data_IF_965825080184
#
_entry.id   IF_965825080184
#
_cell.length_a   1.000
_cell.length_b   1.000
_cell.length_c   1.000
_cell.angle_alpha   90.00
_cell.angle_beta   90.00
_cell.angle_gamma   90.00
#
_symmetry.space_group_name_H-M   'P 1'
#
loop_
_entity.id
_entity.type
_entity.pdbx_description
1 polymer ?
#
# COMPACT_ATOMS: atom_id res chain seq x y z
N UNK A 1 9.50 -5.47 12.79
CA UNK A 1 8.71 -6.11 12.25
C UNK A 1 7.28 -6.28 14.15
N UNK A 2 7.32 -5.43 14.30
CA UNK A 2 5.91 -4.97 15.50
C UNK A 2 4.58 -4.51 14.39
N UNK A 3 4.09 -4.29 13.56
CA UNK A 3 3.85 -3.23 13.04
C UNK A 3 1.93 -3.65 12.56
N UNK A 4 2.12 -5.06 12.29
CA UNK A 4 0.75 -5.30 11.50
C UNK A 4 0.16 -6.66 12.84
N UNK A 5 0.97 -7.13 13.85
CA UNK A 5 0.69 -8.26 15.37
C UNK A 5 -0.50 -7.54 15.82
N UNK A 6 -0.32 -6.69 16.21
CA UNK A 6 -0.86 -5.64 16.97
C UNK A 6 -2.66 -5.55 16.93
N UNK A 7 -2.22 -4.51 16.11
CA UNK A 7 -3.53 -4.41 14.77
C UNK A 7 -4.43 -5.51 14.69
N UNK A 8 -4.08 -6.18 14.15
CA UNK A 8 -4.54 -7.51 13.62
C UNK A 8 -5.70 -8.79 15.12
N UNK A 9 -3.98 -8.66 16.23
CA UNK A 9 -4.82 -9.29 17.56
C UNK A 9 -6.06 -8.37 17.98
N UNK A 10 -5.83 -7.06 17.67
CA UNK A 10 -6.74 -6.52 18.64
C UNK A 10 -8.17 -6.16 17.36
N UNK A 11 -7.88 -6.48 16.10
CA UNK A 11 -8.96 -6.78 14.99
C UNK A 11 -10.12 -7.80 15.69
N UNK A 12 -9.24 -8.79 15.71
CA UNK A 12 -9.59 -10.60 16.18
C UNK A 12 -10.69 -10.70 17.65
N UNK A 13 -9.87 -9.41 18.68
CA UNK A 13 -10.27 -9.95 20.01
C UNK A 13 -11.96 -8.38 19.41
N UNK A 14 -11.80 -7.95 18.40
CA UNK A 14 -13.11 -6.73 18.55
C UNK A 14 -12.95 -5.79 19.22
N UNK A 15 -11.43 -5.18 19.73
CA UNK A 15 -11.00 -4.36 21.03
C UNK A 15 -10.83 -3.15 20.22
N UNK A 16 -11.05 -2.78 18.87
CA UNK A 16 -10.15 -1.82 18.21
C UNK A 16 -10.96 -0.33 18.42
N UNK A 17 -10.91 0.54 18.44
CA UNK A 17 -11.59 2.05 18.81
C UNK A 17 -11.71 2.24 17.33
N UNK A 18 -12.62 3.35 17.25
CA UNK A 18 -12.83 3.98 15.92
C UNK A 18 -11.34 4.20 14.75
N UNK A 19 -10.43 5.22 15.66
CA UNK A 19 -9.06 5.30 15.20
C UNK A 19 -8.24 4.40 14.85
N UNK A 20 -8.66 3.34 15.35
CA UNK A 20 -7.81 1.60 15.29
C UNK A 20 -8.20 1.36 14.41
N UNK A 21 -9.72 1.04 14.06
CA UNK A 21 -10.43 0.14 12.92
C UNK A 21 -9.80 1.27 11.42
N UNK A 22 -9.86 2.34 11.59
CA UNK A 22 -9.42 3.18 9.81
C UNK A 22 -8.34 2.89 9.96
N UNK A 23 -7.07 3.03 10.80
CA UNK A 23 -5.52 2.64 10.85
C UNK A 23 -5.53 1.44 10.54
N UNK A 24 -6.36 -0.06 10.85
CA UNK A 24 -6.01 -0.83 10.56
C UNK A 24 -6.79 -1.45 9.04
N UNK A 25 -7.43 -0.97 9.08
CA UNK A 25 -8.50 -0.93 7.44
C UNK A 25 -7.41 -0.12 6.23
N UNK A 26 -6.58 1.00 6.68
CA UNK A 26 -5.45 1.17 5.93
C UNK A 26 -4.26 0.12 6.00
N UNK A 27 -3.26 -0.44 7.05
CA UNK A 27 -2.39 -1.03 6.53
C UNK A 27 -3.57 -2.44 5.55
N UNK A 28 -4.66 -2.83 6.25
CA UNK A 28 -4.91 -4.05 5.29
C UNK A 28 -5.15 -3.80 3.61
N UNK A 29 -5.62 -2.39 3.36
CA UNK A 29 -5.45 -2.04 2.32
C UNK A 29 -4.17 -1.94 1.51
N UNK A 30 -3.19 -1.50 2.31
CA UNK A 30 -1.83 -1.41 2.03
C UNK A 30 -1.08 -2.86 1.61
N UNK A 31 -1.21 -3.82 2.63
CA UNK A 31 -0.55 -4.93 2.87
C UNK A 31 -1.08 -6.14 1.89
N UNK A 32 -2.65 -6.12 1.53
CA UNK A 32 -3.33 -6.47 0.36
C UNK A 32 -3.28 -6.27 -1.01
N UNK A 33 -2.92 -5.06 -1.18
CA UNK A 33 -2.82 -4.68 -2.55
C UNK A 33 -0.63 -5.57 -2.93
N UNK A 34 0.14 -4.78 -2.05
CA UNK A 34 1.67 -5.50 -1.80
C UNK A 34 1.45 -6.46 -2.12
N UNK A 35 1.03 -7.29 -1.15
CA UNK A 35 0.80 -9.42 -1.48
C UNK A 35 0.67 -9.90 -2.72
N UNK A 36 -0.27 -9.41 -3.28
CA UNK A 36 -0.84 -9.67 -4.74
C UNK A 36 0.34 -9.04 -5.75
N UNK A 37 0.42 -8.28 -5.70
CA UNK A 37 1.51 -7.98 -6.60
C UNK A 37 3.08 -8.06 -6.47
N UNK A 38 3.59 -8.50 -5.18
CA UNK A 38 4.88 -9.31 -4.85
C UNK A 38 4.42 -10.87 -5.45
N UNK A 39 2.99 -11.54 -4.99
CA UNK A 39 2.68 -12.79 -5.87
C UNK A 39 2.94 -12.85 -6.89
N UNK A 40 2.75 -11.39 -8.01
CA UNK A 40 3.01 -11.37 -9.61
C UNK A 40 3.90 -11.47 -9.69
N UNK A 41 5.28 -11.31 -8.78
CA UNK A 41 7.10 -11.69 -8.91
C UNK A 41 7.15 -9.77 -8.96
N UNK A 42 6.55 -9.12 -8.37
CA UNK A 42 6.93 -7.50 -8.77
C UNK A 42 7.33 -7.75 -7.20
N UNK A 43 9.02 -6.91 -7.13
CA UNK A 43 10.24 -6.39 -6.35
C UNK A 43 8.99 -6.22 -5.07
N UNK A 44 9.31 -6.52 -3.72
CA UNK A 44 9.03 -5.80 -2.58
C UNK A 44 9.39 -3.97 -3.19
N UNK A 45 10.59 -3.83 -2.93
CA UNK A 45 10.80 -2.39 -3.58
C UNK A 45 11.98 -2.55 -4.95
N UNK A 46 12.11 -1.41 -5.87
CA UNK A 46 13.17 -1.46 -6.54
C UNK A 46 14.19 -1.08 -5.46
N UNK A 47 15.55 -1.62 -6.53
CA UNK A 47 16.84 -1.03 -5.32
C UNK A 47 17.03 0.00 -5.90
N UNK A 48 17.44 1.42 -5.30
CA UNK A 48 18.27 2.12 -6.19
C UNK A 48 18.74 3.14 -4.61
N UNK A 49 19.54 2.73 -4.20
CA UNK A 49 20.17 2.81 -2.80
C UNK A 49 21.39 4.61 -3.54
N UNK A 50 21.28 5.34 -2.95
CA UNK A 50 22.59 6.50 -3.15
C UNK A 50 23.33 5.74 -2.41
N UNK A 51 24.52 7.10 -2.21
CA UNK A 51 25.56 6.69 -1.69
C UNK A 51 25.69 6.36 -0.71
N UNK A 52 25.09 6.97 0.35
CA UNK A 52 24.99 6.82 1.71
C UNK A 52 23.78 5.62 2.35
N UNK A 53 23.19 4.40 0.95
CA UNK A 53 22.82 3.31 1.26
C UNK A 53 20.95 3.46 1.56
N UNK A 54 20.65 4.66 1.23
CA UNK A 54 19.42 4.86 1.41
C UNK A 54 18.57 4.57 -0.14
N UNK A 55 17.50 3.66 0.23
CA UNK A 55 16.68 3.66 -1.07
C UNK A 55 16.02 4.70 -1.36
N UNK A 56 16.30 5.21 -2.50
CA UNK A 56 15.29 5.96 -3.33
C UNK A 56 14.26 5.44 -4.76
N UNK A 57 13.15 5.40 -4.19
CA UNK A 57 12.51 4.92 -5.58
C UNK A 57 12.64 5.90 -6.84
N UNK A 58 12.26 5.44 -7.60
CA UNK A 58 12.27 6.74 -9.23
C UNK A 58 11.31 5.37 -10.26
N UNK A 59 10.72 6.53 -11.21
CA UNK A 59 10.07 5.58 -12.22
C UNK A 59 10.45 4.19 -12.46
N UNK A 60 11.77 4.19 -12.62
CA UNK A 60 12.38 3.13 -12.91
C UNK A 60 13.05 2.27 -12.40
N UNK A 61 12.83 2.76 -11.02
CA UNK A 61 13.34 1.98 -9.72
C UNK A 61 12.32 1.88 -8.78
N UNK A 62 11.16 0.87 -8.63
CA UNK A 62 9.64 1.06 -7.95
C UNK A 62 9.63 -0.47 -7.36
N UNK A 63 8.72 -0.66 -5.95
CA UNK A 63 8.04 -2.22 -6.05
C UNK A 63 6.82 -1.95 -5.65
N UNK A 64 6.42 -3.19 -5.37
CA UNK A 64 5.03 -3.31 -4.68
C UNK A 64 4.28 -2.12 -3.49
N UNK A 65 5.99 -2.09 -2.62
CA UNK A 65 5.53 -1.12 -1.58
C UNK A 65 5.08 0.16 -2.05
N UNK A 66 5.67 0.62 -3.11
CA UNK A 66 5.46 2.25 -3.31
C UNK A 66 4.27 2.39 -4.38
N UNK A 67 3.96 1.21 -4.95
CA UNK A 67 2.44 1.49 -6.28
C UNK A 67 1.49 0.72 -4.78
N UNK A 68 1.46 0.20 -3.70
CA UNK A 68 0.54 0.23 -2.50
C UNK A 68 0.34 1.78 -2.44
N UNK A 69 -1.26 2.01 -2.11
CA UNK A 69 -1.46 2.71 -1.05
C UNK A 69 -0.60 2.94 0.27
N UNK A 70 -0.37 4.41 0.46
CA UNK A 70 0.16 4.54 1.91
C UNK A 70 -0.67 3.85 2.65
N UNK A 71 -0.21 3.51 4.08
CA UNK A 71 -0.96 2.75 5.36
C UNK A 71 -0.94 3.85 6.71
N UNK A 72 -0.09 5.12 6.73
CA UNK A 72 -0.05 6.22 7.55
C UNK A 72 -0.90 7.20 7.06
N UNK A 73 -0.34 7.97 5.99
CA UNK A 73 -0.78 9.15 5.85
C UNK A 73 -2.41 9.12 5.27
N UNK A 74 -2.46 10.49 5.44
CA UNK A 74 -4.11 11.04 5.29
C UNK A 74 -4.33 10.65 3.78
N UNK A 75 -3.57 11.11 2.86
CA UNK A 75 -3.58 11.18 1.52
C UNK A 75 -2.70 9.49 0.99
N UNK A 76 -3.40 8.83 0.55
CA UNK A 76 -2.61 7.43 0.37
C UNK A 76 -2.01 7.51 -0.59
N UNK A 77 -2.75 8.21 -1.76
CA UNK A 77 -1.54 8.12 -2.81
C UNK A 77 -0.19 9.09 -2.87
N UNK A 78 0.21 9.27 -2.27
CA UNK A 78 1.70 10.64 -1.59
C UNK A 78 2.38 10.47 -2.15
N UNK A 79 2.70 8.93 -2.79
CA UNK A 79 3.90 8.46 -3.90
C UNK A 79 3.60 8.25 -5.25
N UNK A 80 2.36 8.37 -5.57
CA UNK A 80 1.53 8.06 -6.72
C UNK A 80 2.64 8.62 -7.71
N UNK A 81 2.61 10.59 -7.10
CA UNK A 81 2.69 11.49 -8.32
C UNK A 81 4.02 11.61 -8.44
N UNK A 82 4.83 10.82 -7.55
CA UNK A 82 5.96 10.87 -7.92
C UNK A 82 6.39 9.79 -9.15
N UNK A 83 5.43 8.81 -9.25
CA UNK A 83 5.63 7.72 -10.46
C UNK A 83 5.00 8.03 -11.38
N UNK A 84 4.13 9.54 -11.58
CA UNK A 84 3.46 9.77 -12.60
C UNK A 84 2.24 8.77 -12.77
N UNK A 85 1.95 8.40 -11.54
CA UNK A 85 0.50 7.51 -11.47
C UNK A 85 -0.50 8.91 -10.91
N UNK A 86 -2.01 8.65 -11.20
CA UNK A 86 -2.89 9.70 -10.74
C UNK A 86 -4.22 8.47 -9.96
N UNK A 87 -4.71 9.33 -8.64
CA UNK A 87 -5.67 8.58 -7.84
C UNK A 87 -6.91 8.05 -8.65
N UNK A 88 -7.34 6.90 -8.27
CA UNK A 88 -8.10 5.77 -8.94
C UNK A 88 -9.47 6.69 -8.93
N UNK A 89 -10.03 6.44 -10.01
CA UNK A 89 -11.56 7.24 -10.35
C UNK A 89 -12.29 7.13 -9.57
N UNK A 90 -12.07 5.75 -8.22
CA UNK A 90 -13.15 5.64 -7.51
C UNK A 90 -12.85 5.69 -5.87
N UNK A 91 -14.05 5.15 -4.75
CA UNK A 91 -13.51 5.05 -3.86
C UNK A 91 -13.27 3.88 -3.38
N UNK A 92 -12.42 3.53 -2.46
CA UNK A 92 -12.12 2.32 -1.53
C UNK A 92 -13.25 1.85 -0.77
N UNK A 93 -13.90 0.86 -0.74
CA UNK A 93 -15.17 0.40 -0.01
C UNK A 93 -14.60 0.24 1.39
N UNK A 94 -15.23 0.60 2.54
CA UNK A 94 -14.95 0.38 3.96
C UNK A 94 -14.36 -1.14 4.15
N UNK A 95 -15.17 -2.18 3.83
CA UNK A 95 -15.16 -3.26 3.83
C UNK A 95 -14.03 -4.12 2.95
N UNK A 96 -13.46 -3.79 2.04
CA UNK A 96 -12.19 -3.75 1.37
C UNK A 96 -12.61 -4.31 0.10
N UNK A 97 -14.13 -4.77 -0.63
CA UNK A 97 -14.85 -5.67 -1.02
C UNK A 97 -14.32 -5.09 -2.99
N UNK A 98 -13.76 -3.97 -3.05
CA UNK A 98 -13.22 -3.78 -3.97
C UNK A 98 -11.68 -3.70 -4.64
N UNK A 99 -11.09 -4.33 -3.46
CA UNK A 99 -9.84 -4.07 -3.43
C UNK A 99 -9.11 -4.54 -5.09
N UNK A 100 -9.63 -5.78 -5.77
CA UNK A 100 -9.22 -6.13 -7.16
C UNK A 100 -9.43 -4.90 -8.34
N UNK A 101 -10.29 -4.18 -7.61
CA UNK A 101 -10.52 -3.31 -9.13
C UNK A 101 -9.25 -2.47 -8.43
N UNK A 102 -9.03 -1.75 -7.64
CA UNK A 102 -7.63 -0.83 -7.17
C UNK A 102 -6.39 -1.92 -7.77
N UNK A 103 -6.20 -3.46 -7.75
CA UNK A 103 -5.09 -4.11 -7.85
C UNK A 103 -4.91 -3.81 -9.76
N UNK A 104 -6.20 -4.02 -9.98
CA UNK A 104 -6.40 -3.89 -11.83
C UNK A 104 -6.15 -2.16 -12.08
N UNK A 105 -6.72 -1.17 -11.68
CA UNK A 105 -5.89 -0.07 -11.76
C UNK A 105 -4.68 0.00 -11.65
N UNK A 106 -3.82 -0.46 -10.69
CA UNK A 106 -2.45 -0.17 -10.22
C UNK A 106 -1.73 -0.98 -11.66
N UNK A 107 -2.12 -2.35 -11.86
CA UNK A 107 -1.57 -3.08 -13.56
C UNK A 107 -1.86 -2.30 -14.37
N UNK A 108 -2.35 -1.70 -15.05
CA UNK A 108 -2.82 -1.01 -16.07
C UNK A 108 -1.90 0.67 -16.00
N UNK A 109 -1.83 1.17 -14.77
CA UNK A 109 -1.17 3.09 -14.39
C UNK A 109 0.11 2.48 -13.84
N UNK A 110 0.94 1.83 -13.11
CA UNK A 110 1.81 1.60 -12.49
C UNK A 110 3.32 1.96 -14.10
N UNK A 111 3.99 2.79 -13.54
CA UNK A 111 4.90 3.08 -14.81
C UNK A 111 5.48 1.80 -15.60
#
# INVERSE_FOLDING_TARGET
MAHVADPWQRAEAGTLDEAGAVAFRRLMLHEGVEAVLMAEGMPYRGMNDDADGVNWFTKEHYGAHEVSPHETHANPYIAWRKLGMDPPPFEIRPDLTNLDDLIEYIRRNKP
#
